data_IF_418895070275
#
_entry.id   IF_418895070275
#
_cell.length_a   1.000
_cell.length_b   1.000
_cell.length_c   1.000
_cell.angle_alpha   90.00
_cell.angle_beta   90.00
_cell.angle_gamma   90.00
#
_symmetry.space_group_name_H-M   'P 1'
#
loop_
_entity.id
_entity.type
_entity.pdbx_description
1 polymer ?
#
# COMPACT_ATOMS: atom_id res chain seq x y z
N UNK A 1 -25.46 11.76 8.21
CA UNK A 1 -26.31 10.89 7.95
C UNK A 1 -26.39 10.68 6.37
N UNK A 2 -25.28 10.25 5.63
CA UNK A 2 -25.79 10.70 3.62
C UNK A 2 -25.96 9.12 3.39
N UNK A 3 -27.00 8.42 3.06
CA UNK A 3 -27.31 7.61 2.23
C UNK A 3 -26.24 6.60 0.96
N UNK A 4 -25.63 5.74 1.51
CA UNK A 4 -24.69 4.94 0.34
C UNK A 4 -25.99 4.39 -0.64
N UNK A 5 -25.54 4.80 -1.81
CA UNK A 5 -26.32 4.18 -3.06
C UNK A 5 -25.53 3.75 -3.71
N UNK A 6 -25.51 2.11 -3.66
CA UNK A 6 -25.29 1.35 -4.56
C UNK A 6 -25.87 1.24 -6.23
N UNK A 7 -25.28 1.84 -7.05
CA UNK A 7 -25.73 1.61 -8.27
C UNK A 7 -25.36 0.35 -9.39
N UNK A 8 -25.69 -0.29 -9.00
CA UNK A 8 -26.08 -2.32 -9.85
C UNK A 8 -25.72 -1.02 -11.11
N UNK A 9 -25.28 -1.63 -11.89
CA UNK A 9 -25.25 -1.21 -13.54
C UNK A 9 -26.21 -2.48 -13.91
N UNK A 10 -27.47 -2.91 -14.35
CA UNK A 10 -27.77 -4.04 -14.67
C UNK A 10 -27.92 -3.77 -16.50
N UNK A 11 -27.02 -4.01 -17.51
CA UNK A 11 -27.01 -4.05 -18.70
C UNK A 11 -28.74 -4.98 -19.48
N UNK A 12 -29.57 -4.28 -19.54
CA UNK A 12 -30.98 -5.07 -20.12
C UNK A 12 -30.26 -5.30 -21.01
N UNK A 13 -29.98 -6.01 -22.06
CA UNK A 13 -30.00 -6.71 -23.45
C UNK A 13 -31.48 -7.03 -23.68
N UNK A 14 -32.56 -6.21 -24.69
CA UNK A 14 -33.33 -6.33 -25.26
C UNK A 14 -33.23 -8.21 -26.29
N UNK A 15 -33.64 -8.98 -26.30
CA UNK A 15 -33.56 -9.66 -27.30
C UNK A 15 -35.00 -9.62 -27.99
N UNK A 16 -34.73 -9.48 -29.43
CA UNK A 16 -35.72 -9.37 -30.68
C UNK A 16 -36.32 -11.20 -30.64
N UNK A 17 -37.45 -11.51 -30.25
CA UNK A 17 -37.07 -12.86 -30.86
C UNK A 17 -37.98 -12.76 -32.66
N UNK A 18 -37.16 -13.27 -33.24
CA UNK A 18 -38.16 -13.82 -34.67
C UNK A 18 -37.88 -15.24 -34.64
N UNK A 19 -39.28 -16.20 -34.49
CA UNK A 19 -38.76 -17.70 -34.78
C UNK A 19 -38.41 -17.85 -36.05
N UNK A 20 -38.08 -19.34 -36.11
CA UNK A 20 -38.67 -20.80 -36.65
C UNK A 20 -37.94 -21.62 -36.39
N UNK A 21 -38.48 -22.67 -36.53
CA UNK A 21 -38.18 -24.24 -36.04
C UNK A 21 -37.17 -25.07 -36.61
N UNK A 22 -36.00 -25.30 -36.22
CA UNK A 22 -36.07 -27.01 -36.02
C UNK A 22 -34.82 -27.36 -35.20
N UNK A 23 -35.43 -28.86 -34.52
CA UNK A 23 -34.83 -29.17 -33.39
C UNK A 23 -33.31 -29.57 -33.36
N UNK A 24 -32.26 -28.89 -32.91
CA UNK A 24 -30.94 -28.82 -32.41
C UNK A 24 -30.81 -28.70 -30.98
N UNK A 25 -30.11 -29.83 -30.24
CA UNK A 25 -29.53 -29.69 -29.37
C UNK A 25 -28.30 -28.03 -28.87
N UNK A 26 -28.94 -26.84 -28.64
CA UNK A 26 -28.05 -26.07 -28.65
C UNK A 26 -27.35 -25.78 -27.84
N UNK A 27 -26.23 -26.53 -26.77
CA UNK A 27 -25.65 -26.36 -25.94
C UNK A 27 -25.50 -24.34 -26.39
N UNK A 28 -25.73 -24.01 -24.88
CA UNK A 28 -25.58 -22.64 -24.74
C UNK A 28 -24.13 -22.70 -24.37
N UNK A 29 -23.70 -22.29 -25.44
CA UNK A 29 -22.16 -21.53 -25.44
C UNK A 29 -21.95 -20.34 -24.69
N UNK A 30 -21.31 -20.63 -23.45
CA UNK A 30 -21.24 -19.61 -22.56
C UNK A 30 -19.53 -18.89 -23.02
N UNK A 31 -19.70 -17.86 -23.98
CA UNK A 31 -18.28 -17.42 -24.84
C UNK A 31 -18.06 -16.43 -23.51
N UNK A 32 -16.92 -17.15 -22.67
CA UNK A 32 -15.98 -16.20 -22.20
C UNK A 32 -15.51 -15.91 -23.00
N UNK A 33 -15.88 -14.25 -22.91
CA UNK A 33 -15.06 -13.16 -23.08
C UNK A 33 -13.47 -13.28 -23.09
N UNK A 34 -12.75 -13.68 -24.11
CA UNK A 34 -11.87 -13.97 -23.96
C UNK A 34 -10.65 -12.73 -23.64
N UNK A 35 -11.10 -11.42 -23.42
CA UNK A 35 -10.66 -9.95 -23.28
C UNK A 35 -9.89 -10.01 -22.22
N UNK A 36 -8.87 -9.59 -22.48
CA UNK A 36 -7.38 -9.77 -20.82
C UNK A 36 -7.38 -8.17 -21.18
N UNK A 37 -7.48 -7.52 -20.06
CA UNK A 37 -7.70 -6.51 -19.81
C UNK A 37 -6.19 -5.80 -18.91
N UNK A 38 -5.22 -4.41 -19.32
CA UNK A 38 -4.29 -4.46 -18.85
C UNK A 38 -4.63 -3.54 -17.48
N UNK A 39 -3.80 -4.29 -16.42
CA UNK A 39 -3.27 -3.23 -15.54
C UNK A 39 -1.70 -3.29 -14.98
N UNK A 40 -1.84 -1.33 -14.53
CA UNK A 40 -0.17 -0.69 -14.71
C UNK A 40 0.14 -1.12 -12.78
N UNK A 41 1.26 -1.01 -12.60
CA UNK A 41 1.44 -0.49 -11.13
C UNK A 41 2.91 -0.06 -11.28
N UNK A 42 3.15 1.02 -10.62
CA UNK A 42 4.49 1.98 -10.54
C UNK A 42 5.24 1.59 -9.31
N UNK A 43 5.58 0.82 -9.27
CA UNK A 43 6.74 0.70 -7.78
C UNK A 43 7.93 1.29 -7.37
N UNK A 44 8.33 1.86 -6.48
CA UNK A 44 9.19 2.42 -5.55
C UNK A 44 10.77 1.46 -6.17
N UNK A 45 10.55 0.21 -5.93
CA UNK A 45 12.06 -0.72 -6.14
C UNK A 45 11.20 -2.16 -6.51
N UNK A 46 11.77 -2.75 -6.51
CA UNK A 46 11.66 -3.95 -7.28
C UNK A 46 11.80 -5.27 -6.64
N UNK A 47 11.50 -6.71 -7.12
CA UNK A 47 11.33 -7.90 -6.48
C UNK A 47 12.15 -8.68 -5.68
N UNK A 48 13.37 -7.55 -5.39
CA UNK A 48 14.46 -8.17 -4.71
C UNK A 48 14.14 -7.24 -2.77
N UNK A 49 13.27 -6.30 -3.66
CA UNK A 49 12.72 -5.40 -2.17
C UNK A 49 12.23 -6.15 -1.28
N UNK A 50 11.73 -6.25 0.13
CA UNK A 50 10.77 -6.77 0.90
C UNK A 50 9.42 -6.15 0.60
N UNK A 51 9.49 -5.03 0.70
CA UNK A 51 8.51 -4.09 0.29
C UNK A 51 7.57 -4.37 -0.59
N UNK A 52 8.10 -4.11 -1.87
CA UNK A 52 7.57 -4.43 -3.06
C UNK A 52 7.11 -5.56 -3.47
N UNK A 53 8.32 -6.64 -3.20
CA UNK A 53 7.88 -8.11 -3.25
C UNK A 53 6.32 -8.64 -2.57
N UNK A 54 5.83 -7.87 -1.46
CA UNK A 54 4.26 -8.00 -1.04
C UNK A 54 3.44 -7.15 -1.70
N UNK A 55 3.66 -6.53 -2.79
CA UNK A 55 2.68 -6.48 -4.03
C UNK A 55 2.84 -7.10 -5.05
N UNK A 56 3.94 -7.63 -5.49
CA UNK A 56 3.69 -8.64 -6.64
C UNK A 56 3.05 -9.70 -6.15
N UNK A 57 3.18 -10.47 -5.03
CA UNK A 57 2.40 -11.67 -4.61
C UNK A 57 1.16 -11.56 -4.33
N UNK A 58 0.35 -10.32 -4.24
CA UNK A 58 -0.64 -9.58 -4.01
C UNK A 58 -1.34 -9.58 -5.59
N UNK A 59 -0.49 -9.00 -6.52
CA UNK A 59 -0.91 -8.87 -8.01
C UNK A 59 -0.62 -10.01 -8.92
N UNK A 60 -0.09 -11.15 -8.24
CA UNK A 60 -0.41 -12.55 -8.64
C UNK A 60 -1.43 -13.48 -8.22
N UNK A 61 -1.51 -13.25 -6.88
CA UNK A 61 -2.92 -13.94 -6.09
C UNK A 61 -3.98 -13.27 -6.68
N UNK A 62 -4.08 -12.00 -7.27
CA UNK A 62 -5.52 -11.10 -7.78
C UNK A 62 -5.46 -11.75 -8.70
N UNK A 63 -4.51 -12.04 -10.47
CA UNK A 63 -4.87 -12.53 -11.68
C UNK A 63 -5.25 -13.68 -11.07
N UNK A 64 -4.97 -14.80 -10.01
CA UNK A 64 -5.45 -16.04 -10.08
C UNK A 64 -6.83 -16.08 -9.66
N UNK A 65 -6.99 -15.71 -8.89
CA UNK A 65 -8.52 -15.16 -8.45
C UNK A 65 -9.66 -14.13 -9.41
N UNK A 66 -8.57 -13.56 -10.10
CA UNK A 66 -9.77 -13.02 -11.38
C UNK A 66 -9.78 -14.11 -13.05
N UNK A 67 -8.96 -14.76 -12.72
CA UNK A 67 -9.00 -15.48 -13.75
C UNK A 67 -10.00 -16.87 -12.97
N UNK A 68 -9.99 -17.38 -12.29
CA UNK A 68 -11.22 -18.26 -11.14
C UNK A 68 -12.83 -18.04 -11.53
N UNK A 69 -12.46 -16.35 -11.76
CA UNK A 69 -14.41 -15.76 -12.30
C UNK A 69 -14.25 -15.47 -13.73
N UNK A 70 -13.70 -15.78 -14.49
CA UNK A 70 -13.26 -15.92 -15.99
C UNK A 70 -13.36 -14.26 -16.61
N UNK A 71 -12.31 -13.75 -15.37
CA UNK A 71 -11.72 -12.36 -15.72
C UNK A 71 -10.06 -12.33 -16.01
N UNK A 72 -9.97 -11.75 -17.09
CA UNK A 72 -8.19 -12.00 -17.35
C UNK A 72 -7.81 -10.94 -17.05
N UNK A 73 -6.85 -10.40 -16.39
CA UNK A 73 -5.84 -9.27 -16.68
C UNK A 73 -4.24 -9.99 -16.91
N UNK A 74 -3.54 -8.71 -17.30
CA UNK A 74 -2.12 -8.70 -17.33
C UNK A 74 -1.37 -7.45 -16.59
N UNK A 75 -0.86 -7.59 -16.21
CA UNK A 75 -0.06 -6.81 -15.13
C UNK A 75 1.00 -6.51 -15.84
N UNK A 76 1.08 -4.92 -16.19
CA UNK A 76 2.72 -4.24 -16.69
C UNK A 76 2.89 -3.22 -15.15
N UNK A 77 4.41 -3.66 -15.08
CA UNK A 77 5.38 -2.95 -13.89
C UNK A 77 6.27 -1.71 -14.23
N UNK A 78 6.47 -0.67 -13.79
CA UNK A 78 7.67 0.26 -13.36
C UNK A 78 8.01 0.41 -12.62
N UNK A 79 9.43 -0.51 -12.40
CA UNK A 79 10.14 -0.82 -11.52
C UNK A 79 11.08 0.06 -11.07
N UNK A 80 11.93 0.20 -9.93
CA UNK A 80 13.17 1.14 -9.42
C UNK A 80 12.72 2.59 -9.53
N UNK A 81 11.28 2.70 -9.64
CA UNK A 81 10.70 4.22 -9.94
C UNK A 81 11.04 5.11 -8.85
N UNK A 82 11.72 6.37 -9.22
CA UNK A 82 11.22 7.45 -8.26
C UNK A 82 10.30 8.32 -8.07
N UNK A 83 9.87 8.69 -6.57
CA UNK A 83 8.60 9.37 -6.53
C UNK A 83 8.75 10.85 -6.93
N UNK A 84 7.27 11.60 -6.77
CA UNK A 84 7.35 12.93 -7.61
C UNK A 84 6.97 12.86 -9.00
N UNK A 85 7.43 13.73 -9.85
CA UNK A 85 7.02 14.39 -10.99
C UNK A 85 6.93 13.34 -11.96
N UNK A 86 8.38 12.52 -11.85
CA UNK A 86 8.58 11.69 -13.12
C UNK A 86 7.11 10.56 -13.05
N UNK A 87 6.53 10.36 -11.91
CA UNK A 87 5.15 9.62 -12.25
C UNK A 87 4.61 9.67 -12.64
N UNK A 88 4.03 11.01 -13.17
CA UNK A 88 2.75 11.31 -13.97
C UNK A 88 3.02 10.88 -15.40
N UNK A 89 4.97 10.82 -16.32
CA UNK A 89 4.61 9.91 -17.44
C UNK A 89 4.37 8.91 -17.09
N UNK A 90 4.35 8.18 -16.20
CA UNK A 90 4.00 6.51 -16.09
C UNK A 90 2.48 6.18 -16.18
N UNK A 91 2.17 7.23 -15.49
CA UNK A 91 0.28 7.31 -15.58
C UNK A 91 -0.15 7.31 -16.75
N UNK A 92 0.55 8.52 -17.78
CA UNK A 92 0.09 8.82 -18.66
C UNK A 92 0.14 7.57 -19.96
N UNK A 93 1.21 7.05 -19.56
CA UNK A 93 1.75 5.89 -20.37
C UNK A 93 0.74 4.81 -20.47
N UNK A 94 -0.08 4.52 -19.41
CA UNK A 94 -0.58 3.22 -18.95
C UNK A 94 -1.91 3.72 -18.98
N UNK A 95 -2.33 4.95 -18.80
CA UNK A 95 -3.82 5.69 -19.68
C UNK A 95 -4.15 5.79 -20.67
N UNK A 96 -2.60 5.64 -21.73
CA UNK A 96 -2.77 5.86 -23.20
C UNK A 96 -2.56 4.04 -23.83
N UNK A 97 -2.60 3.54 -23.13
CA UNK A 97 -2.51 2.14 -23.33
C UNK A 97 -3.61 1.35 -23.00
N UNK A 98 -4.33 2.39 -22.25
CA UNK A 98 -5.89 1.89 -22.07
C UNK A 98 -5.87 0.79 -20.98
N UNK A 99 -4.92 0.98 -19.80
CA UNK A 99 -5.03 0.12 -18.40
C UNK A 99 -6.37 0.30 -17.95
N UNK A 100 -7.20 -0.75 -17.35
CA UNK A 100 -8.61 -0.60 -16.43
C UNK A 100 -7.99 0.09 -15.37
N UNK A 101 -6.55 -0.11 -14.57
CA UNK A 101 -6.12 0.52 -13.23
C UNK A 101 -4.93 0.36 -13.24
N UNK A 102 -4.60 1.46 -12.24
CA UNK A 102 -3.38 1.93 -12.30
C UNK A 102 -3.04 1.20 -10.59
N UNK A 103 -1.50 1.12 -10.09
CA UNK A 103 -2.09 1.16 -8.41
C UNK A 103 -0.14 1.72 -8.48
N UNK A 104 -0.25 2.57 -7.65
CA UNK A 104 0.94 3.10 -7.20
C UNK A 104 1.85 2.59 -5.88
N UNK A 105 2.70 2.58 -5.51
CA UNK A 105 3.39 1.93 -4.41
C UNK A 105 3.91 2.58 -3.60
N UNK A 106 3.84 4.15 -3.50
CA UNK A 106 4.91 5.06 -2.45
C UNK A 106 4.16 5.82 -2.31
N UNK A 107 4.61 6.17 -1.00
CA UNK A 107 3.93 7.79 -0.54
C UNK A 107 3.56 9.26 -1.58
N UNK A 108 5.09 9.14 -1.96
CA UNK A 108 5.04 10.82 -3.07
C UNK A 108 4.86 10.42 -4.39
N UNK A 109 4.22 9.02 -4.88
CA UNK A 109 3.51 9.19 -5.89
C UNK A 109 2.48 9.86 -6.33
N UNK A 110 1.19 9.97 -5.31
CA UNK A 110 0.03 10.43 -5.48
C UNK A 110 -0.01 11.62 -5.72
N UNK A 111 0.43 12.73 -5.82
CA UNK A 111 0.46 14.00 -6.10
C UNK A 111 0.63 13.85 -7.88
N UNK A 112 1.81 13.16 -8.18
CA UNK A 112 1.61 13.14 -9.76
C UNK A 112 0.86 12.27 -10.26
N UNK A 113 0.47 11.41 -9.61
CA UNK A 113 -0.83 10.61 -9.96
C UNK A 113 -2.09 11.02 -11.01
N UNK A 114 -2.53 12.25 -9.39
CA UNK A 114 -3.92 13.34 -9.32
C UNK A 114 -3.53 14.59 -10.41
N UNK A 115 -1.71 14.53 -11.16
CA UNK A 115 -2.46 15.45 -12.11
C UNK A 115 -2.48 15.03 -13.31
N UNK A 116 -2.82 13.59 -13.01
CA UNK A 116 -2.99 12.88 -14.81
C UNK A 116 -4.52 12.42 -14.91
N UNK A 117 -4.47 11.50 -13.62
CA UNK A 117 -6.21 10.56 -13.41
C UNK A 117 -7.24 11.61 -14.78
N UNK A 118 -7.52 12.82 -14.14
CA UNK A 118 -8.91 13.48 -14.75
C UNK A 118 -8.22 13.19 -16.46
N UNK A 119 -7.42 13.09 -17.40
CA UNK A 119 -7.74 12.81 -18.55
C UNK A 119 -7.84 11.25 -18.98
N UNK A 120 -7.58 10.78 -18.12
CA UNK A 120 -8.11 9.28 -17.99
C UNK A 120 -9.24 8.37 -17.50
N UNK A 121 -10.29 9.45 -17.91
CA UNK A 121 -11.71 8.68 -16.90
C UNK A 121 -11.56 7.37 -16.99
N UNK A 122 -11.25 6.81 -17.61
CA UNK A 122 -11.87 5.21 -17.53
C UNK A 122 -10.26 4.09 -17.32
N UNK A 123 -9.59 4.96 -16.66
CA UNK A 123 -8.64 4.05 -15.71
C UNK A 123 -8.56 4.55 -14.59
N UNK A 124 -8.92 3.57 -13.38
CA UNK A 124 -9.04 3.95 -11.94
C UNK A 124 -7.43 3.93 -11.76
N UNK A 125 -7.31 4.98 -10.86
CA UNK A 125 -5.68 4.95 -10.58
C UNK A 125 -5.61 5.01 -8.96
N UNK A 126 -5.30 4.04 -8.02
CA UNK A 126 -5.11 3.63 -7.00
C UNK A 126 -3.72 4.47 -6.09
N UNK A 127 -3.79 4.67 -5.23
CA UNK A 127 -2.68 5.03 -4.25
C UNK A 127 -3.04 4.04 -3.74
N UNK A 128 -1.57 3.16 -2.97
CA UNK A 128 -1.78 2.19 -1.68
C UNK A 128 -0.93 2.73 -0.59
N UNK A 129 -0.88 3.95 -0.64
CA UNK A 129 0.29 4.46 0.62
C UNK A 129 -0.79 5.75 0.59
N UNK A 130 -0.26 6.89 1.57
CA UNK A 130 -0.49 8.34 1.43
C UNK A 130 -1.59 8.58 2.61
N UNK A 131 -2.43 10.08 2.88
CA UNK A 131 -3.47 10.22 3.49
C UNK A 131 -5.13 9.79 3.44
N UNK A 132 -4.87 9.91 1.37
CA UNK A 132 -6.12 9.61 1.05
C UNK A 132 -7.05 11.09 1.14
N UNK A 133 -6.86 12.23 1.44
CA UNK A 133 -7.14 13.38 1.56
C UNK A 133 -7.64 14.16 0.04
N UNK A 134 -6.67 13.62 -0.90
CA UNK A 134 -6.64 14.39 -1.91
C UNK A 134 -7.49 13.73 -3.46
N UNK A 135 -7.19 11.65 -3.46
CA UNK A 135 -7.89 10.61 -3.89
C UNK A 135 -9.40 10.99 -4.22
N UNK A 136 -10.06 11.45 -3.41
CA UNK A 136 -11.34 11.93 -3.61
C UNK A 136 -12.02 12.94 -4.14
N UNK A 137 -11.12 13.25 -5.02
CA UNK A 137 -11.84 15.05 -5.57
C UNK A 137 -12.33 14.39 -6.64
N UNK A 138 -11.59 12.68 -7.37
CA UNK A 138 -11.73 12.30 -8.58
C UNK A 138 -12.41 11.31 -9.09
N UNK A 139 -12.94 11.33 -9.66
CA UNK A 139 -14.81 9.48 -9.83
C UNK A 139 -13.58 8.94 -9.75
N UNK A 140 -12.40 8.57 -10.77
CA UNK A 140 -11.76 7.66 -10.89
C UNK A 140 -10.14 7.39 -10.03
N UNK A 141 -10.25 7.62 -9.15
CA UNK A 141 -9.30 8.25 -8.35
C UNK A 141 -9.45 7.23 -6.87
N UNK A 142 -8.51 6.70 -6.39
CA UNK A 142 -9.10 5.95 -5.04
C UNK A 142 -7.42 5.77 -3.97
N UNK A 143 -7.41 6.21 -2.67
CA UNK A 143 -6.67 5.21 -2.17
C UNK A 143 -6.55 4.13 -1.04
N UNK A 144 -5.93 3.16 -0.96
CA UNK A 144 -6.48 1.88 -0.47
C UNK A 144 -5.38 1.77 0.65
N UNK A 145 -4.81 2.60 1.36
CA UNK A 145 -4.19 2.66 2.58
C UNK A 145 -4.32 2.54 3.88
N UNK A 146 -4.42 1.29 4.25
CA UNK A 146 -4.66 0.60 5.43
C UNK A 146 -4.37 0.86 6.71
N UNK A 147 -5.10 1.28 7.92
CA UNK A 147 -4.58 1.55 9.31
C UNK A 147 -3.40 1.61 9.69
N UNK A 148 -1.96 1.27 8.89
CA UNK A 148 -0.41 0.56 9.50
C UNK A 148 -0.45 0.90 10.74
N UNK A 149 -1.15 2.16 11.51
CA UNK A 149 -0.49 2.93 12.67
C UNK A 149 -1.39 1.76 13.46
N UNK A 150 -2.39 0.97 13.50
CA UNK A 150 -2.71 0.17 14.16
C UNK A 150 -1.87 -0.75 14.51
N UNK A 151 -1.12 -1.74 13.73
CA UNK A 151 -0.28 -2.49 13.44
C UNK A 151 0.82 -1.99 14.28
N UNK A 152 1.03 -0.51 13.87
CA UNK A 152 2.45 0.00 14.63
C UNK A 152 2.56 0.12 16.34
N UNK A 153 1.08 -0.06 16.74
CA UNK A 153 0.46 0.77 18.19
C UNK A 153 0.67 -1.18 19.26
N UNK A 154 0.66 -2.04 18.00
CA UNK A 154 0.43 -3.48 18.38
C UNK A 154 1.84 -4.11 18.61
N UNK A 155 3.11 -3.39 17.82
CA UNK A 155 4.64 -3.85 17.89
C UNK A 155 5.06 -2.86 18.85
N UNK A 156 4.52 -1.87 19.14
CA UNK A 156 4.93 -1.05 20.23
C UNK A 156 4.65 -1.45 21.77
N UNK A 157 3.15 -2.38 21.81
CA UNK A 157 3.22 -2.94 23.17
C UNK A 157 4.11 -4.15 23.33
N UNK A 158 4.66 -5.11 22.31
CA UNK A 158 5.29 -5.85 22.38
C UNK A 158 7.12 -5.40 22.66
N UNK A 159 6.69 -4.40 21.96
CA UNK A 159 8.51 -3.45 22.74
C UNK A 159 8.54 -3.02 23.90
N UNK A 160 7.29 -2.94 24.59
CA UNK A 160 7.18 -1.99 25.91
C UNK A 160 6.93 -3.52 26.62
N UNK A 161 7.00 -4.43 26.82
CA UNK A 161 6.76 -5.94 27.02
C UNK A 161 8.19 -6.23 27.05
N UNK A 162 8.91 -6.38 26.22
CA UNK A 162 10.66 -6.26 26.14
C UNK A 162 11.07 -5.75 26.83
N UNK A 163 10.62 -4.17 27.07
CA UNK A 163 11.41 -3.60 28.14
C UNK A 163 11.10 -3.89 29.68
N UNK A 164 9.88 -4.39 29.61
CA UNK A 164 9.60 -4.59 31.42
C UNK A 164 10.28 -6.10 31.64
N UNK A 165 10.55 -6.81 30.22
CA UNK A 165 11.42 -8.37 30.64
C UNK A 165 12.31 -7.43 31.30
N UNK A 166 13.33 -6.81 30.57
CA UNK A 166 14.43 -6.53 30.75
C UNK A 166 15.27 -5.78 32.14
N UNK A 167 13.67 -4.98 32.98
CA UNK A 167 13.14 -4.08 33.90
C UNK A 167 13.48 -5.43 34.94
N UNK A 168 12.55 -5.86 35.05
CA UNK A 168 12.48 -7.18 36.20
C UNK A 168 13.66 -8.29 35.80
N UNK A 169 14.62 -8.32 34.66
CA UNK A 169 15.75 -9.34 35.11
C UNK A 169 16.62 -8.81 35.41
N UNK A 170 16.52 -6.84 35.87
CA UNK A 170 17.79 -6.59 35.99
C UNK A 170 18.93 -5.89 35.04
N UNK A 171 18.77 -6.04 33.69
CA UNK A 171 19.59 -5.77 32.61
C UNK A 171 19.59 -4.53 32.23
N UNK A 172 18.65 -3.43 32.48
CA UNK A 172 18.29 -2.42 32.22
C UNK A 172 17.26 -1.46 33.76
N UNK A 173 17.44 -0.48 33.96
CA UNK A 173 16.61 0.05 34.94
C UNK A 173 15.56 1.04 34.16
N UNK A 174 14.80 1.35 35.26
CA UNK A 174 13.12 1.98 34.42
C UNK A 174 13.63 3.35 33.79
N UNK A 175 14.86 4.24 33.89
CA UNK A 175 15.35 5.16 33.34
C UNK A 175 16.60 4.48 32.38
N UNK A 176 16.54 3.58 32.22
CA UNK A 176 17.17 2.79 30.71
C UNK A 176 16.42 2.59 29.63
N UNK A 177 15.04 2.37 29.96
CA UNK A 177 14.26 2.60 28.92
C UNK A 177 14.03 2.63 27.74
N UNK A 178 15.17 3.12 26.47
CA UNK A 178 14.76 3.54 26.09
C UNK A 178 14.51 3.32 24.52
N UNK A 179 13.44 3.36 23.65
CA UNK A 179 13.09 2.92 21.99
C UNK A 179 14.19 3.58 21.33
N UNK A 180 14.44 3.05 20.64
CA UNK A 180 14.94 3.64 18.99
C UNK A 180 14.10 3.50 17.50
N UNK A 181 13.62 4.69 17.06
CA UNK A 181 13.20 4.40 15.86
C UNK A 181 14.12 5.21 14.70
N UNK A 182 14.26 4.34 13.58
CA UNK A 182 14.65 4.89 12.36
C UNK A 182 13.47 4.87 11.33
N UNK A 183 13.81 5.95 11.19
CA UNK A 183 12.46 6.46 10.15
C UNK A 183 12.98 6.88 8.72
N UNK A 184 12.38 6.68 7.58
CA UNK A 184 12.67 6.96 6.13
C UNK A 184 12.52 8.94 6.12
N UNK A 185 11.38 9.00 6.38
CA UNK A 185 11.02 10.95 6.45
C UNK A 185 10.35 11.14 6.94
N UNK A 186 10.03 12.57 7.14
CA UNK A 186 9.23 12.86 8.27
C UNK A 186 7.66 13.32 7.47
N UNK A 187 7.15 12.26 6.76
CA UNK A 187 5.95 12.32 6.06
C UNK A 187 4.59 11.71 7.35
N UNK A 188 3.50 12.50 7.19
CA UNK A 188 2.43 11.78 8.05
C UNK A 188 2.25 10.50 8.36
N UNK A 189 2.62 9.50 7.25
CA UNK A 189 2.78 7.93 7.53
C UNK A 189 3.97 7.36 8.52
N UNK A 190 4.98 7.79 8.16
CA UNK A 190 6.32 7.73 9.00
C UNK A 190 5.87 8.54 10.46
N UNK A 191 5.47 9.35 10.75
CA UNK A 191 5.19 10.33 12.17
C UNK A 191 4.01 9.65 13.01
N UNK A 192 2.97 9.15 11.97
CA UNK A 192 2.09 8.28 12.85
C UNK A 192 2.32 7.11 12.55
N UNK A 193 3.10 6.53 12.28
CA UNK A 193 3.90 4.95 12.63
C UNK A 193 4.58 4.69 14.01
N UNK A 194 5.89 5.91 14.21
CA UNK A 194 6.59 5.89 15.34
C UNK A 194 5.51 6.46 17.02
N UNK A 195 4.66 7.68 16.47
CA UNK A 195 3.99 7.84 17.70
C UNK A 195 2.98 6.69 17.65
N UNK A 196 2.25 6.03 17.08
CA UNK A 196 1.54 4.62 17.63
C UNK A 196 2.42 3.73 18.36
N UNK A 197 3.78 3.17 17.40
CA UNK A 197 4.27 2.34 18.07
C UNK A 197 5.07 3.02 19.52
N UNK A 198 5.27 3.70 19.87
CA UNK A 198 5.75 4.88 20.92
C UNK A 198 4.42 4.52 22.26
N UNK A 199 3.17 4.92 21.75
CA UNK A 199 1.93 5.24 22.46
C UNK A 199 1.90 3.48 23.01
N UNK A 200 1.83 2.87 22.52
CA UNK A 200 1.88 1.01 22.34
C UNK A 200 2.86 0.84 23.36
N UNK A 201 4.02 1.44 22.92
CA UNK A 201 4.95 0.68 24.39
C UNK A 201 4.97 1.15 25.99
N UNK A 202 4.22 2.77 25.94
CA UNK A 202 3.72 3.48 26.61
C UNK A 202 2.64 3.18 27.36
N UNK A 203 1.82 2.04 26.69
CA UNK A 203 0.51 1.28 27.52
C UNK A 203 1.00 0.26 28.42
N UNK A 204 1.91 -0.11 28.48
CA UNK A 204 2.47 -1.49 29.09
C UNK A 204 3.67 -0.94 30.03
N UNK A 205 4.63 0.13 29.58
CA UNK A 205 5.95 0.26 30.17
C UNK A 205 6.02 1.53 30.38
N UNK A 206 4.96 2.25 31.72
CA UNK A 206 4.80 4.01 31.21
C UNK A 206 6.40 4.58 31.29
N UNK A 207 7.72 4.00 31.89
CA UNK A 207 8.86 4.63 32.12
C UNK A 207 9.58 4.56 30.48
N UNK A 208 9.14 4.19 29.58
CA UNK A 208 9.40 3.93 28.26
C UNK A 208 9.73 5.29 27.69
N UNK A 209 10.85 6.16 27.07
CA UNK A 209 10.99 6.75 26.79
C UNK A 209 11.73 6.79 24.87
N UNK A 210 11.77 7.45 23.96
CA UNK A 210 12.20 7.06 22.55
C UNK A 210 12.69 8.07 21.82
N UNK A 211 13.67 7.22 20.78
CA UNK A 211 14.92 8.43 20.18
C UNK A 211 14.06 8.40 18.98
N UNK A 212 14.13 8.98 17.77
CA UNK A 212 13.74 8.93 16.28
C UNK A 212 14.99 9.84 15.79
N UNK A 213 15.20 8.80 14.25
CA UNK A 213 16.39 10.01 13.65
C UNK A 213 15.81 9.05 12.09
N UNK A 214 15.62 9.94 11.16
CA UNK A 214 15.66 9.88 9.64
C UNK A 214 16.30 10.08 8.53
N UNK A 215 16.70 9.02 8.07
CA UNK A 215 17.52 8.90 7.13
C UNK A 215 17.54 9.33 5.43
N UNK A 216 15.93 9.94 5.25
CA UNK A 216 15.65 10.36 4.12
C UNK A 216 15.84 9.40 2.91
N UNK A 217 15.65 7.97 3.09
CA UNK A 217 15.50 7.08 2.19
C UNK A 217 14.15 6.37 2.69
N UNK A 218 13.66 5.80 1.56
CA UNK A 218 12.80 4.48 2.15
C UNK A 218 13.53 2.69 2.31
N UNK A 219 14.32 2.85 1.58
CA UNK A 219 15.20 1.95 1.64
C UNK A 219 17.09 2.13 1.40
N UNK A 220 17.71 2.21 2.90
CA UNK A 220 19.29 2.53 2.41
C UNK A 220 20.11 1.57 3.50
N UNK A 221 20.20 0.23 3.13
CA UNK A 221 20.86 -0.61 4.45
C UNK A 221 22.36 0.11 5.31
N UNK A 222 22.96 1.11 4.51
CA UNK A 222 24.25 1.72 5.31
C UNK A 222 23.57 2.50 6.30
N UNK A 223 22.95 3.50 5.89
CA UNK A 223 22.06 4.44 6.66
C UNK A 223 21.39 4.13 7.99
N UNK A 224 20.48 2.92 7.15
CA UNK A 224 20.15 2.20 8.77
C UNK A 224 20.94 1.53 9.27
N UNK A 225 21.59 0.85 9.43
CA UNK A 225 22.61 0.62 9.96
C UNK A 225 23.61 1.26 10.97
N UNK A 226 23.77 2.20 9.79
CA UNK A 226 24.30 3.21 10.92
C UNK A 226 23.78 4.48 11.98
N UNK A 227 22.52 4.41 11.39
CA UNK A 227 21.20 5.65 12.63
C UNK A 227 21.18 4.12 13.59
N UNK A 228 20.86 2.99 13.40
CA UNK A 228 20.65 2.16 14.25
C UNK A 228 21.70 2.15 15.64
N UNK A 229 22.70 1.86 14.98
CA UNK A 229 24.53 2.11 15.85
C UNK A 229 24.49 3.21 16.75
N UNK A 230 23.86 4.28 15.93
CA UNK A 230 23.51 5.65 16.60
C UNK A 230 22.85 6.21 17.70
N UNK A 231 21.53 5.29 17.48
CA UNK A 231 20.68 5.24 18.32
C UNK A 231 20.86 4.44 19.70
N UNK A 232 21.59 3.16 19.12
CA UNK A 232 22.56 2.05 20.50
C UNK A 232 23.10 3.10 21.08
N UNK A 233 24.04 3.77 20.34
CA UNK A 233 25.37 4.86 21.11
C UNK A 233 24.64 5.73 22.55
N UNK A 234 22.87 6.17 21.57
CA UNK A 234 22.34 7.02 22.89
C UNK A 234 21.59 6.62 23.42
N UNK A 235 21.34 5.11 24.12
CA UNK A 235 21.19 4.61 24.81
C UNK A 235 19.63 3.59 24.53
N UNK A 236 19.72 3.41 23.30
CA UNK A 236 18.27 2.73 23.02
C UNK A 236 18.66 1.14 23.05
N UNK A 237 17.73 0.54 23.87
CA UNK A 237 17.75 -1.00 24.02
C UNK A 237 16.96 -1.99 23.19
N UNK A 238 15.83 -1.49 22.17
CA UNK A 238 14.82 -1.60 21.52
C UNK A 238 15.16 -0.98 20.16
N UNK A 239 14.82 -1.22 19.36
CA UNK A 239 15.72 -0.52 17.92
C UNK A 239 13.68 -0.74 17.13
N UNK A 240 13.27 -0.08 16.42
CA UNK A 240 12.19 -0.81 15.54
C UNK A 240 12.30 0.50 14.09
N UNK A 241 12.06 0.30 13.01
CA UNK A 241 12.37 1.04 11.53
C UNK A 241 10.75 1.09 10.82
N UNK A 242 11.03 2.28 10.31
CA UNK A 242 10.61 2.58 9.25
C UNK A 242 10.74 2.94 7.96
N UNK A 243 11.67 2.51 7.30
CA UNK A 243 12.57 2.57 6.35
C UNK A 243 12.56 1.24 5.43
#
# INVERSE_FOLDING_TARGET
MKKLFSTLLSATMILTLAGCSNGGKTSASTGTDDKTYTVGMVCIGNAEMAYDRNFYNAADAAKKILADKGINIEWKYTYDHPEGDPVAADCTEFGEDGAIAVFLNSYGMENAMLTVAGDYPETVFASLTNEGSKSDDLDNTVNAFPSIFEGRYLTGIAAGMKLNEMIENGEITEDEAVLGYVGAYTYAEVVSGYTSFYLGAKSVCPSATMLVEFIGSWGDPAMEATTAEHLIDQGAVVISQHS
#
